data_IF_937902569864
#
_entry.id   IF_937902569864
#
_cell.length_a   1.000
_cell.length_b   1.000
_cell.length_c   1.000
_cell.angle_alpha   90.00
_cell.angle_beta   90.00
_cell.angle_gamma   90.00
#
_symmetry.space_group_name_H-M   'P 1'
#
loop_
_entity.id
_entity.type
_entity.pdbx_description
1 polymer ?
#
# COMPACT_ATOMS: atom_id res chain seq x y z
N UNK A 1 26.00 12.05 -10.09
CA UNK A 1 25.01 11.21 -10.55
C UNK A 1 24.04 10.67 -10.17
N UNK A 2 22.72 10.84 -10.01
CA UNK A 2 21.92 10.44 -9.12
C UNK A 2 21.62 8.61 -9.85
N UNK A 3 21.48 7.66 -9.12
CA UNK A 3 22.01 6.45 -9.06
C UNK A 3 20.61 5.63 -8.53
N UNK A 4 20.25 6.42 -7.88
CA UNK A 4 19.13 5.38 -6.85
C UNK A 4 17.58 6.41 -6.99
N UNK A 5 16.59 5.84 -7.35
CA UNK A 5 15.28 6.84 -6.76
C UNK A 5 14.58 5.94 -6.64
N UNK A 6 13.77 6.19 -5.12
CA UNK A 6 12.72 5.77 -4.51
C UNK A 6 11.40 6.71 -4.73
N UNK A 7 10.57 5.77 -5.27
CA UNK A 7 9.14 6.70 -5.50
C UNK A 7 8.53 6.01 -4.51
N UNK A 8 7.74 6.72 -3.62
CA UNK A 8 6.66 6.19 -3.27
C UNK A 8 5.40 6.03 -3.79
N UNK A 9 4.50 5.51 -3.53
CA UNK A 9 3.59 5.18 -3.95
C UNK A 9 2.16 4.97 -3.48
N UNK A 10 1.09 6.05 -3.17
CA UNK A 10 -0.43 5.82 -2.76
C UNK A 10 -1.31 5.13 -2.68
N UNK A 11 -1.23 4.94 -4.94
CA UNK A 11 -2.21 4.52 -5.78
C UNK A 11 -3.53 5.38 -6.36
N UNK A 12 -2.86 6.75 -5.29
CA UNK A 12 -3.54 7.86 -6.53
C UNK A 12 -3.13 8.45 -7.70
N UNK A 13 -4.20 9.05 -8.15
CA UNK A 13 -3.35 10.06 -9.50
C UNK A 13 -2.04 10.78 -9.24
N UNK A 14 -2.15 10.92 -8.35
CA UNK A 14 -0.84 12.37 -8.50
C UNK A 14 0.60 11.32 -8.16
N UNK A 15 0.52 9.92 -7.45
CA UNK A 15 1.40 9.10 -7.31
C UNK A 15 2.03 8.40 -8.63
N UNK A 16 0.33 8.09 -9.68
CA UNK A 16 0.90 7.91 -11.04
C UNK A 16 1.75 8.59 -11.78
N UNK A 17 1.19 10.28 -12.05
CA UNK A 17 2.01 10.74 -12.50
C UNK A 17 3.51 10.85 -11.78
N UNK A 18 3.59 10.61 -10.75
CA UNK A 18 4.92 10.87 -10.05
C UNK A 18 5.76 9.73 -10.62
N UNK A 19 4.99 8.45 -10.39
CA UNK A 19 5.65 7.45 -11.36
C UNK A 19 6.33 7.41 -13.04
N UNK A 20 5.62 7.69 -13.06
CA UNK A 20 6.02 8.26 -15.09
C UNK A 20 7.15 9.55 -14.92
N UNK A 21 7.38 10.13 -14.43
CA UNK A 21 8.36 10.93 -14.33
C UNK A 21 9.96 9.96 -13.66
N UNK A 22 9.59 9.56 -12.61
CA UNK A 22 10.34 8.94 -11.88
C UNK A 22 11.20 7.74 -13.04
N UNK A 23 10.48 6.95 -13.85
CA UNK A 23 10.94 6.40 -14.43
C UNK A 23 11.63 6.74 -15.87
N UNK A 24 11.00 7.65 -16.43
CA UNK A 24 11.98 9.01 -17.57
C UNK A 24 13.46 9.35 -16.57
N UNK A 25 13.15 10.11 -15.45
CA UNK A 25 14.55 10.17 -14.86
C UNK A 25 15.30 9.32 -14.71
N UNK A 26 15.04 8.10 -14.73
CA UNK A 26 15.82 7.28 -13.92
C UNK A 26 16.30 6.59 -15.46
N UNK A 27 15.56 6.17 -16.30
CA UNK A 27 16.28 6.27 -17.49
C UNK A 27 16.98 7.05 -18.06
N UNK A 28 16.88 8.23 -18.10
CA UNK A 28 18.08 9.48 -18.35
C UNK A 28 19.05 9.44 -17.44
N UNK A 29 19.23 8.78 -16.50
CA UNK A 29 20.28 8.54 -15.27
C UNK A 29 21.20 7.59 -15.55
N UNK A 30 20.67 6.31 -16.61
CA UNK A 30 20.59 5.30 -16.05
C UNK A 30 20.72 4.32 -14.82
N UNK A 31 20.14 4.40 -13.87
CA UNK A 31 19.55 4.58 -12.74
C UNK A 31 18.86 3.61 -12.47
N UNK A 32 18.68 2.93 -11.03
CA UNK A 32 17.71 2.07 -10.49
C UNK A 32 16.35 2.86 -10.01
N UNK A 33 15.24 2.27 -10.58
CA UNK A 33 14.00 3.02 -9.72
C UNK A 33 13.49 1.62 -9.03
N UNK A 34 13.43 2.31 -7.29
CA UNK A 34 12.51 1.84 -6.27
C UNK A 34 11.34 2.05 -5.45
N UNK A 35 10.12 1.21 -5.87
CA UNK A 35 8.94 1.83 -5.58
C UNK A 35 8.67 1.46 -3.91
N UNK A 36 8.03 1.86 -3.56
CA UNK A 36 8.11 2.15 -2.37
C UNK A 36 6.10 2.13 -1.73
N UNK A 37 5.15 1.11 -1.42
CA UNK A 37 3.95 1.39 -0.97
C UNK A 37 3.72 0.92 0.47
N UNK A 38 3.41 1.51 0.93
CA UNK A 38 2.97 1.38 3.15
C UNK A 38 1.91 1.07 2.72
N UNK A 39 1.13 -0.17 3.27
CA UNK A 39 0.14 -0.65 3.95
C UNK A 39 -0.29 -0.17 5.46
N UNK A 40 -1.45 0.22 5.92
CA UNK A 40 -1.32 0.59 7.03
C UNK A 40 -2.18 -0.50 8.00
N UNK A 41 -1.50 -1.34 8.57
CA UNK A 41 -2.06 -2.72 8.97
C UNK A 41 -3.03 -1.89 10.93
N UNK A 42 -2.39 -1.10 11.04
CA UNK A 42 -2.44 -0.39 12.63
C UNK A 42 -4.21 -0.26 12.50
N UNK A 43 -4.91 0.18 10.99
CA UNK A 43 -6.30 0.77 10.92
C UNK A 43 -7.12 -0.83 11.04
N UNK A 44 -6.46 -1.94 10.88
CA UNK A 44 -7.14 -3.42 10.51
C UNK A 44 -7.05 -3.86 12.25
N UNK A 45 -6.70 -3.33 13.37
CA UNK A 45 -6.75 -4.02 14.41
C UNK A 45 -7.27 -3.30 15.44
N UNK A 46 -7.98 -1.64 15.09
CA UNK A 46 -8.37 -0.41 15.44
C UNK A 46 -9.97 -0.99 16.35
N UNK A 47 -10.30 -0.32 17.28
CA UNK A 47 -12.06 -0.08 17.66
C UNK A 47 -13.16 -0.21 16.44
N UNK A 48 -12.73 -0.06 15.36
CA UNK A 48 -13.68 0.26 14.01
C UNK A 48 -14.33 -1.34 13.73
N UNK A 49 -13.18 -2.52 13.63
CA UNK A 49 -13.66 -3.70 13.71
C UNK A 49 -14.50 -4.05 14.75
N UNK A 50 -14.28 -3.45 15.99
CA UNK A 50 -14.65 -4.47 17.11
C UNK A 50 -16.33 -3.63 17.14
N UNK A 51 -16.61 -2.45 16.90
CA UNK A 51 -17.44 -1.90 16.62
C UNK A 51 -18.61 -2.09 15.33
N UNK A 52 -18.03 -2.50 14.63
CA UNK A 52 -18.90 -3.36 13.67
C UNK A 52 -19.05 -4.58 13.78
N UNK A 53 -18.60 -5.24 14.48
CA UNK A 53 -18.93 -7.06 14.72
C UNK A 53 -19.73 -6.70 16.11
N UNK A 54 -19.79 -5.42 16.76
CA UNK A 54 -20.77 -5.91 17.82
C UNK A 54 -22.10 -5.05 17.42
N UNK A 55 -21.82 -4.21 16.01
CA UNK A 55 -23.39 -3.97 15.83
C UNK A 55 -23.83 -5.08 14.56
N UNK A 56 -23.17 -5.57 14.46
CA UNK A 56 -23.85 -6.96 13.22
C UNK A 56 -23.89 -8.10 13.86
N UNK A 57 -23.74 -8.42 15.18
CA UNK A 57 -23.84 -9.78 15.81
C UNK A 57 -22.67 -10.75 15.54
N UNK A 58 -21.88 -10.12 14.88
CA UNK A 58 -20.40 -11.19 14.87
C UNK A 58 -19.76 -11.21 16.24
N UNK A 59 -18.74 -12.49 16.63
CA UNK A 59 -17.99 -12.81 17.14
C UNK A 59 -17.12 -12.39 16.81
N UNK A 60 -15.71 -11.23 17.23
CA UNK A 60 -14.51 -11.12 16.41
C UNK A 60 -13.92 -12.69 16.44
N UNK A 61 -14.02 -12.90 14.59
CA UNK A 61 -13.18 -14.15 14.43
C UNK A 61 -11.93 -13.67 14.54
N UNK A 62 -11.01 -14.90 15.36
CA UNK A 62 -9.85 -15.01 15.76
C UNK A 62 -8.96 -14.51 14.52
N UNK A 63 -9.18 -14.30 13.22
CA UNK A 63 -8.27 -14.54 11.75
C UNK A 63 -9.17 -13.69 10.84
N UNK A 64 -9.69 -12.24 11.25
CA UNK A 64 -10.02 -11.44 10.01
C UNK A 64 -8.81 -10.73 9.97
N UNK A 65 -7.86 -9.89 10.78
CA UNK A 65 -7.12 -9.36 10.71
C UNK A 65 -6.13 -9.84 9.52
N UNK A 66 -5.74 -11.30 9.96
CA UNK A 66 -5.02 -11.90 8.90
C UNK A 66 -5.18 -12.18 7.41
N UNK A 67 -6.61 -12.12 7.06
CA UNK A 67 -7.67 -12.12 5.98
C UNK A 67 -7.50 -10.27 5.65
N UNK A 68 -7.71 -9.50 6.07
CA UNK A 68 -7.47 -8.12 5.91
C UNK A 68 -6.11 -7.68 5.76
N UNK A 69 -4.98 -7.83 6.21
CA UNK A 69 -3.70 -8.04 6.01
C UNK A 69 -3.09 -8.68 4.54
N UNK A 70 -3.95 -9.69 4.04
CA UNK A 70 -3.66 -10.71 2.50
C UNK A 70 -4.75 -9.64 1.41
N UNK A 71 -6.05 -9.31 2.23
CA UNK A 71 -6.37 -8.32 1.10
C UNK A 71 -5.71 -7.27 1.13
N UNK A 72 -4.95 -6.52 1.65
CA UNK A 72 -4.00 -4.97 1.83
C UNK A 72 -2.95 -5.67 1.08
N UNK A 73 -2.32 -6.64 1.19
CA UNK A 73 -1.17 -6.72 0.51
C UNK A 73 -1.02 -7.37 -0.61
N UNK A 74 -2.48 -8.32 -1.41
CA UNK A 74 -2.58 -8.65 -2.57
C UNK A 74 -2.93 -7.14 -3.52
N UNK A 75 -3.30 -5.95 -2.83
CA UNK A 75 -3.89 -4.80 -3.26
C UNK A 75 -2.57 -3.73 -3.63
N UNK A 76 -2.04 -4.01 -2.61
CA UNK A 76 -0.65 -3.06 -2.67
C UNK A 76 0.63 -3.77 -4.11
N UNK A 77 -0.05 -4.97 -3.81
CA UNK A 77 1.01 -5.83 -5.33
C UNK A 77 0.69 -5.17 -6.36
N UNK A 78 -0.94 -4.51 -6.75
CA UNK A 78 -1.48 -3.98 -8.01
C UNK A 78 -0.44 -2.94 -8.52
N UNK A 79 -0.25 -1.88 -7.42
CA UNK A 79 0.43 -0.92 -7.17
C UNK A 79 1.80 -1.01 -7.59
N UNK A 80 2.11 -1.30 -7.39
CA UNK A 80 4.03 -2.40 -7.50
C UNK A 80 4.10 -3.03 -8.84
#
# INVERSE_FOLDING_TARGET
MIKNILIPLDGSEHSGAALEYAMWMTEKFNGMLIGQHIIDTISLEGTFFHDISGSLGFEPYLDFSTKMREVLEERGKVIL
#
